data_IF_565265898574
#
_entry.id   IF_565265898574
#
_cell.length_a   1.000
_cell.length_b   1.000
_cell.length_c   1.000
_cell.angle_alpha   90.00
_cell.angle_beta   90.00
_cell.angle_gamma   90.00
#
_symmetry.space_group_name_H-M   'P 1'
#
loop_
_entity.id
_entity.type
_entity.pdbx_description
1 polymer ?
#
# COMPACT_ATOMS: atom_id res chain seq x y z
N UNK A 1 -1.85 -7.51 2.45
CA UNK A 1 -2.19 -7.37 0.58
C UNK A 1 -3.67 -6.86 0.86
N UNK A 2 -5.06 -8.33 1.34
CA UNK A 2 -5.75 -7.86 0.55
C UNK A 2 -6.55 -6.33 0.64
N UNK A 3 -6.27 -5.61 1.90
CA UNK A 3 -6.99 -4.38 1.77
C UNK A 3 -6.29 -3.24 0.95
N UNK A 4 -4.86 -3.66 0.42
CA UNK A 4 -4.40 -2.77 -0.67
C UNK A 4 -4.84 -3.15 -2.40
N UNK A 5 -5.10 -4.46 -2.26
CA UNK A 5 -5.61 -4.80 -3.30
C UNK A 5 -7.65 -4.51 -3.50
N UNK A 6 -7.84 -4.61 -2.32
CA UNK A 6 -9.95 -4.15 -2.32
C UNK A 6 -9.44 -2.53 -2.49
N UNK A 7 -8.41 -2.02 -2.88
CA UNK A 7 -8.50 -0.69 -2.49
C UNK A 7 -8.45 0.30 -4.21
N UNK A 8 -7.45 -0.40 -4.44
CA UNK A 8 -7.66 -0.67 -6.27
C UNK A 8 -8.31 -1.49 -7.37
N UNK A 9 -8.75 -2.31 -6.51
CA UNK A 9 -10.11 -2.87 -6.99
C UNK A 9 -11.66 -1.96 -7.27
N UNK A 10 -11.48 -1.20 -6.01
CA UNK A 10 -12.29 -0.02 -5.80
C UNK A 10 -12.43 1.57 -6.70
N UNK A 11 -11.20 1.73 -7.03
CA UNK A 11 -10.70 2.86 -7.88
C UNK A 11 -10.89 2.46 -8.97
N UNK A 12 -10.63 0.78 -9.35
CA UNK A 12 -10.97 0.90 -10.69
C UNK A 12 -12.14 0.54 -10.98
N UNK A 13 -13.49 0.05 -10.21
CA UNK A 13 -14.59 0.43 -10.60
C UNK A 13 -15.48 1.22 -10.44
N UNK A 14 -14.88 2.66 -9.39
CA UNK A 14 -15.24 3.82 -9.74
C UNK A 14 -14.61 4.94 -10.60
N UNK A 15 -13.46 4.04 -11.61
CA UNK A 15 -12.76 4.45 -12.77
C UNK A 15 -11.72 5.93 -12.41
N UNK A 16 -11.45 6.25 -10.88
CA UNK A 16 -10.86 7.21 -10.51
C UNK A 16 -9.36 6.52 -10.66
N UNK A 17 -9.05 5.30 -10.74
CA UNK A 17 -7.73 4.98 -11.03
C UNK A 17 -7.11 5.71 -12.13
N UNK A 18 -7.40 6.21 -13.59
CA UNK A 18 -6.62 6.66 -14.48
C UNK A 18 -6.32 8.27 -13.98
N UNK A 19 -6.84 8.50 -13.07
CA UNK A 19 -6.52 9.87 -12.38
C UNK A 19 -5.77 10.25 -11.11
N UNK A 20 -5.22 8.65 -10.67
CA UNK A 20 -4.68 8.79 -9.40
C UNK A 20 -3.49 8.74 -9.63
N UNK A 21 -2.32 9.92 -9.08
CA UNK A 21 -1.17 10.36 -9.45
C UNK A 21 -0.17 9.80 -8.12
N UNK A 22 -0.64 10.13 -7.26
CA UNK A 22 -0.46 9.25 -5.64
C UNK A 22 -1.15 8.62 -5.01
N UNK A 23 -1.08 7.32 -4.37
CA UNK A 23 -1.15 7.01 -3.11
C UNK A 23 -0.20 6.82 -1.51
N UNK A 24 -0.75 6.86 -0.72
CA UNK A 24 -0.79 7.30 0.36
C UNK A 24 -1.16 6.12 1.59
N UNK A 25 -0.41 5.60 2.56
CA UNK A 25 -0.74 4.80 3.68
C UNK A 25 -0.64 4.84 4.86
N UNK A 26 -1.48 5.15 5.57
CA UNK A 26 -1.19 5.77 7.20
C UNK A 26 -1.56 4.57 7.91
N UNK A 27 -0.96 4.05 8.40
CA UNK A 27 -0.88 3.28 9.57
C UNK A 27 -1.00 3.14 10.90
N UNK A 28 -1.45 3.05 11.78
CA UNK A 28 -2.05 3.43 13.36
C UNK A 28 -2.54 2.11 14.40
N UNK A 29 -2.15 2.76 15.55
CA UNK A 29 -2.04 1.71 16.66
C UNK A 29 -0.60 0.60 16.63
N UNK A 30 -1.33 -0.47 17.24
CA UNK A 30 -0.54 -1.63 17.19
C UNK A 30 0.26 -2.13 15.67
N UNK A 31 -0.47 -1.89 14.62
CA UNK A 31 0.14 -2.20 13.27
C UNK A 31 1.35 -1.61 13.13
N UNK A 32 0.98 0.25 13.70
CA UNK A 32 2.55 0.91 12.96
C UNK A 32 4.00 0.34 14.10
N UNK A 33 3.72 0.03 14.96
CA UNK A 33 4.87 -0.58 16.07
C UNK A 33 5.35 -1.98 15.73
N UNK A 34 4.62 -3.24 14.48
CA UNK A 34 5.58 -3.82 14.16
C UNK A 34 5.50 -3.93 12.57
N UNK A 35 5.44 -2.77 12.06
CA UNK A 35 4.89 -2.03 10.86
C UNK A 35 6.71 -1.81 10.23
N UNK A 36 7.69 -1.43 10.77
CA UNK A 36 8.80 -1.15 10.63
C UNK A 36 9.64 -1.91 9.82
N UNK A 37 10.25 -2.52 8.81
CA UNK A 37 11.04 -3.41 8.56
C UNK A 37 10.38 -4.86 8.77
N UNK A 38 9.36 -4.80 9.06
CA UNK A 38 8.88 -6.31 9.56
C UNK A 38 7.44 -6.74 8.65
N UNK A 39 7.45 -6.92 7.18
CA UNK A 39 6.98 -7.74 5.94
C UNK A 39 5.51 -6.52 5.69
N UNK A 40 5.31 -5.81 6.95
CA UNK A 40 4.05 -4.54 6.19
C UNK A 40 3.92 -4.17 5.40
N UNK A 41 5.18 -3.35 5.28
CA UNK A 41 5.53 -1.83 4.38
C UNK A 41 5.24 -2.88 2.85
N UNK A 42 6.14 -4.32 2.65
CA UNK A 42 5.99 -5.02 1.50
C UNK A 42 4.86 -5.69 1.22
N UNK A 43 4.08 -5.95 2.49
CA UNK A 43 2.72 -6.61 2.20
C UNK A 43 1.17 -5.84 1.32
N UNK A 44 1.98 -4.12 1.84
CA UNK A 44 1.06 -3.02 1.40
C UNK A 44 1.28 -2.70 -0.21
N UNK A 45 2.51 -2.45 -0.30
CA UNK A 45 3.00 -2.90 -1.65
C UNK A 45 2.50 -3.54 -2.57
N UNK A 46 3.04 -4.69 -2.63
CA UNK A 46 2.44 -5.80 -3.19
C UNK A 46 1.12 -6.28 -3.49
N UNK A 47 0.41 -5.70 -2.38
CA UNK A 47 -1.04 -5.34 -2.36
C UNK A 47 -1.71 -4.48 -2.77
N UNK A 48 -0.87 -3.12 -3.45
CA UNK A 48 -1.19 -2.17 -3.96
C UNK A 48 -1.07 -2.63 -5.66
N UNK A 49 -0.13 -3.56 -5.74
CA UNK A 49 0.66 -3.94 -7.14
C UNK A 49 -0.48 -4.57 -7.90
N UNK A 50 -1.60 -5.66 -6.81
CA UNK A 50 -2.79 -6.41 -7.19
C UNK A 50 -2.46 -7.69 -6.87
N UNK A 51 -0.81 -8.28 -6.15
CA UNK A 51 -0.87 -8.98 -5.90
C UNK A 51 -1.53 -10.16 -4.71
N UNK A 52 -2.37 -11.14 -4.53
CA UNK A 52 -2.84 -11.59 -3.28
C UNK A 52 -1.74 -12.83 -2.21
N UNK A 53 -1.92 -12.80 -1.22
CA UNK A 53 -1.12 -13.71 -0.58
C UNK A 53 -0.73 -15.02 -0.85
N UNK A 54 -1.92 -15.48 -1.70
CA UNK A 54 -1.69 -16.86 -2.50
C UNK A 54 -1.57 -16.95 -3.68
N UNK A 55 -1.08 -15.57 -4.66
CA UNK A 55 -0.18 -15.59 -5.84
C UNK A 55 0.74 -14.95 -6.12
N UNK A 56 1.25 -14.10 -4.91
CA UNK A 56 2.69 -13.57 -4.77
C UNK A 56 3.58 -14.56 -5.13
N UNK A 57 4.03 -14.33 -6.09
CA UNK A 57 5.79 -14.66 -6.05
C UNK A 57 6.96 -14.33 -5.20
N UNK A 58 7.28 -14.92 -4.01
CA UNK A 58 7.71 -14.24 -2.68
C UNK A 58 8.94 -14.20 -3.31
N UNK A 59 10.18 -14.89 -4.35
CA UNK A 59 11.34 -14.64 -4.56
C UNK A 59 11.05 -13.05 -6.08
N UNK A 60 10.39 -12.71 -6.12
CA UNK A 60 10.34 -11.43 -6.94
C UNK A 60 10.04 -10.18 -6.34
N UNK A 61 9.48 -10.25 -4.76
CA UNK A 61 9.10 -9.88 -3.67
C UNK A 61 10.37 -8.47 -3.76
N UNK A 62 11.76 -9.14 -3.26
CA UNK A 62 12.84 -8.25 -2.59
C UNK A 62 13.32 -7.19 -3.94
N UNK A 63 12.97 -7.87 -5.42
CA UNK A 63 13.42 -6.94 -6.56
C UNK A 63 12.93 -5.99 -6.63
N UNK A 64 10.77 -6.03 -6.39
CA UNK A 64 9.88 -5.34 -6.57
C UNK A 64 10.06 -4.27 -5.36
N UNK A 65 10.24 -4.14 -4.43
CA UNK A 65 10.39 -3.68 -3.14
C UNK A 65 11.45 -2.64 -3.54
N UNK A 66 12.78 -3.53 -4.04
CA UNK A 66 13.85 -2.12 -4.28
C UNK A 66 13.71 -1.67 -5.59
N UNK A 67 13.41 -1.55 -6.49
CA UNK A 67 12.57 -1.16 -7.81
C UNK A 67 11.76 0.08 -6.96
N UNK A 68 10.97 -0.40 -6.68
CA UNK A 68 9.72 0.77 -6.23
C UNK A 68 10.52 2.15 -5.07
N UNK A 69 11.42 1.39 -4.28
CA UNK A 69 11.75 1.84 -3.52
C UNK A 69 13.11 3.00 -4.17
N UNK A 70 13.94 2.39 -5.11
CA UNK A 70 14.55 3.40 -6.12
C UNK A 70 14.27 4.09 -7.27
N UNK A 71 13.04 3.96 -7.94
CA UNK A 71 12.12 4.50 -8.94
C UNK A 71 10.86 5.55 -7.90
N UNK A 72 10.58 5.91 -6.66
CA UNK A 72 9.66 6.31 -5.79
C UNK A 72 8.42 5.98 -6.54
N UNK A 73 8.28 5.11 -7.82
CA UNK A 73 6.74 5.00 -8.24
C UNK A 73 6.18 3.40 -8.06
N UNK A 74 5.46 2.99 -8.43
CA UNK A 74 4.37 1.67 -7.48
C UNK A 74 3.65 1.56 -9.13
N UNK A 75 3.52 0.64 -9.91
CA UNK A 75 2.93 -0.34 -10.62
C UNK A 75 1.79 -0.62 -9.96
N UNK A 76 0.91 -0.12 -10.24
CA UNK A 76 -0.77 -0.99 -9.23
C UNK A 76 -1.69 -1.41 -10.48
N UNK A 77 -2.33 -2.54 -10.02
CA UNK A 77 -3.39 -2.46 -10.97
C UNK A 77 -2.74 -4.19 -11.67
N UNK A 78 -1.67 -4.74 -10.80
CA UNK A 78 -1.28 -5.43 -12.12
C UNK A 78 0.00 -4.77 -13.12
N UNK A 79 0.25 -3.58 -13.02
CA UNK A 79 1.24 -2.94 -13.99
C UNK A 79 0.35 -2.36 -14.96
N UNK A 80 -1.39 -2.10 -14.93
CA UNK A 80 -2.65 -1.37 -15.60
C UNK A 80 -2.25 0.51 -15.40
N UNK A 81 -1.37 0.72 -14.09
CA UNK A 81 -1.41 2.27 -14.25
C UNK A 81 -0.06 1.81 -12.69
N UNK A 82 0.75 3.20 -13.36
CA UNK A 82 1.69 3.70 -12.33
C UNK A 82 1.83 4.81 -11.53
N UNK A 83 1.73 5.14 -10.25
CA UNK A 83 1.34 6.26 -9.19
C UNK A 83 2.76 6.24 -8.93
N UNK A 84 3.14 7.49 -8.49
CA UNK A 84 4.30 8.33 -7.70
C UNK A 84 4.19 7.52 -5.91
N UNK A 85 4.81 7.04 -5.41
CA UNK A 85 4.66 5.96 -4.33
C UNK A 85 6.09 6.25 -3.59
N UNK A 86 6.86 7.32 -2.82
CA UNK A 86 8.00 7.39 -2.29
C UNK A 86 7.90 6.62 -0.99
N UNK A 87 8.50 5.72 -0.97
CA UNK A 87 8.39 4.60 0.27
C UNK A 87 8.05 5.35 1.90
N UNK A 88 9.23 6.59 1.73
CA UNK A 88 8.95 6.82 3.03
C UNK A 88 8.09 8.24 3.21
N UNK A 89 7.90 8.60 2.10
CA UNK A 89 6.08 9.26 1.84
C UNK A 89 5.11 9.37 2.18
N UNK A 90 4.80 7.82 1.03
CA UNK A 90 3.65 7.23 1.39
C UNK A 90 3.13 6.31 2.11
N UNK A 91 4.25 5.78 3.65
CA UNK A 91 3.70 4.87 4.47
C UNK A 91 3.83 5.41 5.38
N UNK A 92 2.67 6.06 6.21
CA UNK A 92 3.23 6.97 7.07
C UNK A 92 2.40 6.23 8.04
N UNK A 93 3.42 5.98 9.51
CA UNK A 93 3.25 4.80 10.82
C UNK A 93 3.12 6.06 11.96
N UNK A 94 2.27 6.21 12.02
CA UNK A 94 1.18 6.87 13.49
C UNK A 94 1.08 6.31 14.57
N UNK A 95 2.25 6.64 15.58
CA UNK A 95 1.90 6.01 16.52
C UNK A 95 1.07 6.17 17.49
N UNK A 96 -0.12 7.26 17.12
CA UNK A 96 -1.41 7.56 17.59
C UNK A 96 -3.01 5.76 17.51
N UNK A 97 -3.41 5.42 18.29
CA UNK A 97 -4.54 5.32 17.85
C UNK A 97 -5.58 5.97 16.95
N UNK A 98 -6.03 5.44 15.87
CA UNK A 98 -7.54 5.87 15.34
C UNK A 98 -8.53 6.42 16.52
N UNK A 99 -8.73 7.16 17.00
CA UNK A 99 -9.89 7.83 17.71
C UNK A 99 -11.25 6.95 17.75
N UNK A 100 -11.32 6.07 16.53
CA UNK A 100 -13.01 5.51 16.41
C UNK A 100 -12.89 4.31 17.29
N UNK A 101 -14.43 4.40 17.97
CA UNK A 101 -14.64 3.19 18.54
C UNK A 101 -14.18 1.51 18.33
N UNK A 102 -13.82 0.90 17.31
CA UNK A 102 -13.82 -0.19 16.55
C UNK A 102 -12.74 -1.40 16.32
N UNK A 103 -11.19 -0.88 16.06
CA UNK A 103 -10.16 -1.82 16.47
C UNK A 103 -8.72 -0.86 16.45
N UNK A 104 -8.10 -1.49 17.43
CA UNK A 104 -6.37 -1.34 17.74
C UNK A 104 -5.91 -1.19 16.39
N UNK A 105 -6.28 -1.56 15.47
CA UNK A 105 -5.12 -1.76 14.42
C UNK A 105 -6.42 -0.86 13.48
N UNK A 106 -5.18 0.23 13.12
CA UNK A 106 -6.58 0.86 11.91
C UNK A 106 -5.54 1.09 10.64
N UNK A 107 -5.88 1.09 9.37
CA UNK A 107 -4.96 1.44 8.16
C UNK A 107 -5.97 2.33 7.08
N UNK A 108 -5.78 3.65 6.53
CA UNK A 108 -6.19 4.43 5.79
C UNK A 108 -5.83 3.92 4.36
N UNK A 109 -6.12 4.27 3.26
CA UNK A 109 -5.36 4.25 2.55
C UNK A 109 -6.25 5.33 1.50
N UNK A 110 -5.38 6.43 0.90
CA UNK A 110 -5.63 7.96 0.37
C UNK A 110 -5.26 7.55 -1.16
N UNK A 111 -6.07 8.03 -1.77
CA UNK A 111 -5.07 8.10 -3.34
C UNK A 111 -5.81 9.91 -3.98
N UNK A 112 -4.65 10.36 -4.15
CA UNK A 112 -4.87 11.86 -4.92
C UNK A 112 -4.45 11.58 -6.43
N UNK A 113 -5.31 12.60 -7.05
CA UNK A 113 -5.14 12.88 -8.59
C UNK A 113 -3.38 13.85 -8.38
#
# INVERSE_FOLDING_TARGET
MNAGKCFIDRLIDSGDLPRTTRITVDLYGSLSLTGKGHATDTAIIMGLAGNTPQDVNIDSIPAFIQEVARSSRLSVAGGAHVVDFPVADSILFHAETLARPRHENGMRITAAP
#
